data_IF_125724497149
#
_entry.id   IF_125724497149
#
_cell.length_a   1.000
_cell.length_b   1.000
_cell.length_c   1.000
_cell.angle_alpha   90.00
_cell.angle_beta   90.00
_cell.angle_gamma   90.00
#
_symmetry.space_group_name_H-M   'P 1'
#
loop_
_entity.id
_entity.type
_entity.pdbx_description
1 polymer ?
#
# COMPACT_ATOMS: atom_id res chain seq x y z
N UNK A 1 28.49 4.29 19.24
CA UNK A 1 29.69 3.59 20.23
C UNK A 1 29.22 2.25 20.12
N UNK A 2 28.49 1.92 19.73
CA UNK A 2 28.46 -0.07 19.44
C UNK A 2 28.41 -0.21 18.17
N UNK A 3 29.13 0.07 16.76
CA UNK A 3 29.43 -0.17 15.85
C UNK A 3 31.34 0.02 15.97
N UNK A 4 31.72 0.44 16.49
CA UNK A 4 33.32 0.08 16.89
C UNK A 4 33.87 -0.86 17.52
N UNK A 5 32.95 -1.34 18.05
CA UNK A 5 33.13 -2.40 18.89
C UNK A 5 33.37 -4.18 18.36
N UNK A 6 32.27 -4.36 17.29
CA UNK A 6 31.99 -5.64 16.70
C UNK A 6 33.05 -5.17 15.41
N UNK A 7 33.86 -4.22 14.56
CA UNK A 7 34.35 -4.14 13.94
C UNK A 7 35.87 -4.54 14.12
N UNK A 8 36.26 -4.12 15.67
CA UNK A 8 37.45 -4.62 16.67
C UNK A 8 37.47 -6.24 16.59
N UNK A 9 36.06 -6.90 16.99
CA UNK A 9 36.38 -8.10 17.21
C UNK A 9 36.65 -9.05 16.12
N UNK A 10 35.61 -8.38 14.49
CA UNK A 10 35.69 -9.02 13.31
C UNK A 10 37.66 -9.15 12.78
N UNK A 11 38.04 -8.00 12.81
CA UNK A 11 39.69 -8.03 13.12
C UNK A 11 40.79 -8.56 13.67
N UNK A 12 40.25 -8.69 14.74
CA UNK A 12 41.36 -9.46 15.91
C UNK A 12 40.94 -10.95 15.73
N UNK A 13 39.76 -11.10 15.06
CA UNK A 13 39.34 -13.11 14.93
C UNK A 13 40.55 -13.64 13.69
N UNK A 14 40.33 -12.28 12.61
CA UNK A 14 41.08 -12.94 11.20
C UNK A 14 43.03 -12.83 11.55
N UNK A 15 43.36 -12.08 12.47
CA UNK A 15 44.65 -11.96 12.69
C UNK A 15 45.43 -13.22 13.50
N UNK A 16 44.37 -14.00 14.11
CA UNK A 16 44.87 -14.98 15.22
C UNK A 16 44.57 -16.60 14.42
N UNK A 17 43.94 -16.46 12.89
CA UNK A 17 44.18 -17.64 12.42
C UNK A 17 45.28 -17.98 11.38
N UNK A 18 46.25 -17.11 11.41
CA UNK A 18 47.40 -17.26 11.14
C UNK A 18 48.57 -17.87 11.48
N UNK A 19 48.44 -18.33 12.90
CA UNK A 19 49.65 -18.35 13.89
C UNK A 19 50.01 -19.98 13.96
N UNK A 20 49.16 -20.96 13.72
CA UNK A 20 49.10 -21.88 13.86
C UNK A 20 49.52 -22.69 11.99
N UNK A 21 50.61 -22.20 11.79
CA UNK A 21 51.45 -23.12 10.46
C UNK A 21 52.84 -23.74 11.24
N UNK A 22 52.49 -25.29 12.08
CA UNK A 22 54.16 -25.41 12.39
C UNK A 22 54.59 -26.08 11.78
N UNK A 23 55.99 -25.68 11.78
CA UNK A 23 57.19 -25.97 11.21
C UNK A 23 57.09 -26.94 11.19
N UNK A 24 56.07 -28.19 10.94
CA UNK A 24 56.79 -29.75 10.76
C UNK A 24 56.39 -29.78 9.16
N UNK A 25 58.12 -29.70 8.51
CA UNK A 25 58.38 -30.45 7.24
C UNK A 25 57.79 -31.34 7.16
N UNK A 26 56.97 -32.06 6.58
CA UNK A 26 56.40 -33.34 6.65
C UNK A 26 57.52 -33.80 5.90
N UNK A 27 58.72 -34.40 5.95
CA UNK A 27 59.30 -35.80 5.11
C UNK A 27 58.59 -36.51 4.60
N UNK A 28 58.26 -35.70 2.92
CA UNK A 28 57.42 -36.98 2.15
C UNK A 28 58.81 -37.91 1.49
N UNK A 29 59.76 -37.93 1.75
CA UNK A 29 60.43 -39.17 1.69
C UNK A 29 60.61 -40.23 2.34
N UNK A 30 59.80 -40.51 3.41
CA UNK A 30 59.69 -40.88 4.48
C UNK A 30 58.80 -41.68 4.29
N UNK A 31 57.53 -41.59 3.32
CA UNK A 31 56.75 -41.54 3.44
C UNK A 31 56.34 -43.36 2.57
N UNK A 32 56.02 -44.20 3.07
CA UNK A 32 55.50 -45.19 2.08
C UNK A 32 54.12 -44.74 0.86
N UNK A 33 54.60 -45.19 -0.37
CA UNK A 33 53.77 -44.82 -1.24
C UNK A 33 52.01 -45.29 -1.40
N UNK A 34 51.74 -45.96 -0.58
CA UNK A 34 50.15 -45.86 0.20
C UNK A 34 49.66 -44.55 1.25
N UNK A 35 50.64 -44.48 1.71
CA UNK A 35 50.77 -42.99 2.64
C UNK A 35 50.38 -41.77 1.99
N UNK A 36 51.30 -41.88 1.00
CA UNK A 36 50.82 -40.75 -0.12
C UNK A 36 49.66 -40.55 -0.77
N UNK A 37 48.93 -41.32 -1.04
CA UNK A 37 47.86 -41.72 -1.67
C UNK A 37 46.99 -40.87 -0.22
N UNK A 38 46.80 -42.05 0.48
CA UNK A 38 45.89 -41.40 2.20
C UNK A 38 46.02 -39.82 2.22
N UNK A 39 47.26 -39.32 1.60
CA UNK A 39 47.31 -38.05 2.32
C UNK A 39 46.82 -36.93 1.49
N UNK A 40 47.06 -37.49 -0.01
CA UNK A 40 46.26 -36.92 -0.81
C UNK A 40 44.80 -37.27 -0.64
N UNK A 41 43.99 -38.24 -0.48
CA UNK A 41 43.10 -38.01 -0.48
C UNK A 41 42.06 -38.04 0.80
N UNK A 42 42.61 -37.41 2.15
CA UNK A 42 42.43 -36.93 2.97
C UNK A 42 42.38 -35.53 2.52
N UNK A 43 43.46 -34.02 2.28
CA UNK A 43 43.45 -33.27 1.91
C UNK A 43 42.75 -32.73 0.82
N UNK A 44 42.42 -33.47 -0.34
CA UNK A 44 41.11 -33.40 -0.95
C UNK A 44 39.99 -33.34 -0.30
N UNK A 45 39.61 -34.26 0.53
CA UNK A 45 38.49 -33.82 1.01
C UNK A 45 38.13 -32.75 2.76
N UNK A 46 39.53 -32.54 2.78
CA UNK A 46 39.60 -31.16 3.70
C UNK A 46 39.04 -30.02 2.70
N UNK A 47 39.97 -30.03 1.71
CA UNK A 47 39.81 -28.82 0.34
C UNK A 47 38.43 -28.83 0.17
N UNK A 48 37.26 -30.24 0.20
CA UNK A 48 35.98 -30.22 -0.11
C UNK A 48 35.25 -29.41 0.68
N UNK A 49 35.30 -30.39 1.74
CA UNK A 49 34.61 -29.78 3.83
C UNK A 49 34.67 -28.08 3.67
N UNK A 50 36.05 -27.31 3.36
CA UNK A 50 36.37 -26.29 3.59
C UNK A 50 35.28 -25.51 2.41
N UNK A 51 35.21 -25.45 1.22
CA UNK A 51 35.16 -25.14 -0.01
C UNK A 51 33.10 -25.11 -0.01
N UNK A 52 32.67 -26.12 0.19
CA UNK A 52 31.44 -26.47 0.34
C UNK A 52 30.90 -25.96 1.90
N UNK A 53 31.31 -25.95 2.91
CA UNK A 53 31.06 -24.92 4.62
C UNK A 53 30.62 -23.58 3.62
N UNK A 54 31.84 -22.73 3.37
CA UNK A 54 31.96 -21.43 2.77
C UNK A 54 30.93 -21.18 1.80
N UNK A 55 30.81 -22.10 0.73
CA UNK A 55 29.65 -21.77 -0.34
C UNK A 55 28.33 -21.70 0.49
N UNK A 56 28.37 -23.20 1.42
CA UNK A 56 26.82 -23.17 1.96
C UNK A 56 26.60 -21.70 3.24
N UNK A 57 27.63 -20.76 3.33
CA UNK A 57 27.39 -19.59 4.75
C UNK A 57 27.45 -18.60 3.45
N UNK A 58 27.63 -18.49 1.98
CA UNK A 58 27.12 -16.95 1.08
C UNK A 58 26.15 -17.21 0.86
N UNK A 59 25.56 -19.01 0.31
CA UNK A 59 24.19 -19.43 0.05
C UNK A 59 22.97 -18.56 1.29
N UNK A 60 23.14 -19.21 2.67
CA UNK A 60 22.64 -18.84 3.93
C UNK A 60 22.37 -17.31 3.97
N UNK A 61 23.18 -16.70 3.66
CA UNK A 61 23.73 -15.10 3.92
C UNK A 61 22.44 -14.53 2.78
N UNK A 62 22.81 -14.99 1.48
CA UNK A 62 22.16 -14.49 0.22
C UNK A 62 20.63 -14.59 0.73
N UNK A 63 20.38 -16.05 1.28
CA UNK A 63 18.45 -16.09 1.55
C UNK A 63 18.15 -15.05 2.37
N UNK A 64 19.00 -15.24 3.65
CA UNK A 64 18.51 -14.30 4.47
C UNK A 64 18.73 -12.76 4.12
N UNK A 65 19.18 -12.13 3.35
CA UNK A 65 19.04 -11.06 2.37
C UNK A 65 17.94 -10.49 1.68
N UNK A 66 17.93 -11.44 0.65
CA UNK A 66 16.15 -12.08 -0.34
C UNK A 66 15.57 -11.98 0.85
N UNK A 67 15.34 -12.85 1.70
CA UNK A 67 13.92 -13.03 2.36
C UNK A 67 13.87 -11.39 3.16
N UNK A 68 14.34 -10.64 3.79
CA UNK A 68 14.58 -9.60 4.66
C UNK A 68 13.97 -8.64 3.37
N UNK A 69 14.38 -8.59 1.90
CA UNK A 69 14.40 -7.10 0.75
C UNK A 69 12.66 -7.59 0.74
N UNK A 70 12.59 -8.99 0.57
CA UNK A 70 11.14 -9.06 -0.08
C UNK A 70 9.76 -8.61 1.35
N UNK A 71 10.35 -8.76 2.74
CA UNK A 71 9.34 -8.40 3.50
C UNK A 71 9.66 -6.99 3.79
N UNK A 72 10.59 -6.36 3.06
CA UNK A 72 10.39 -4.52 3.42
C UNK A 72 10.01 -4.00 2.54
N UNK A 73 10.06 -4.58 1.39
CA UNK A 73 9.48 -4.17 0.25
C UNK A 73 7.95 -3.75 0.09
N UNK A 74 7.06 -4.23 0.62
CA UNK A 74 5.73 -4.23 1.15
C UNK A 74 5.64 -2.63 1.52
N UNK A 75 5.92 -2.65 2.68
CA UNK A 75 5.91 -1.11 3.53
C UNK A 75 6.29 0.13 3.09
N UNK A 76 7.87 -0.61 2.33
CA UNK A 76 8.10 0.65 1.65
C UNK A 76 7.16 1.29 0.94
N UNK A 77 6.94 0.09 -0.12
CA UNK A 77 5.47 0.50 -1.34
C UNK A 77 4.74 1.77 -0.53
N UNK A 78 4.37 1.03 0.26
CA UNK A 78 3.08 1.48 1.06
C UNK A 78 3.27 3.19 1.52
N UNK A 79 4.27 3.14 2.15
CA UNK A 79 5.07 4.44 2.71
C UNK A 79 5.16 5.59 1.45
N UNK A 80 5.82 4.88 -0.06
CA UNK A 80 5.78 5.63 -1.01
C UNK A 80 4.62 5.67 -1.79
N UNK A 81 4.07 5.33 -2.25
CA UNK A 81 2.66 5.46 -2.47
C UNK A 81 1.31 6.66 -1.53
N UNK A 82 1.89 6.24 -0.68
CA UNK A 82 1.18 7.34 0.66
C UNK A 82 1.71 9.02 0.45
N UNK A 83 3.15 8.90 0.55
CA UNK A 83 3.68 10.43 -0.01
C UNK A 83 3.89 10.84 -1.65
N UNK A 84 4.06 9.86 -2.57
CA UNK A 84 3.86 10.47 -3.47
C UNK A 84 2.31 10.66 -3.99
N UNK A 85 1.09 9.45 -3.97
CA UNK A 85 -0.58 9.56 -4.27
C UNK A 85 -0.08 8.90 -5.61
N UNK A 86 0.80 8.07 -5.95
CA UNK A 86 0.75 7.36 -7.41
C UNK A 86 -0.27 6.13 -7.44
N UNK A 87 -1.24 6.31 -8.29
CA UNK A 87 -2.42 5.25 -8.34
C UNK A 87 -3.77 5.98 -8.27
N UNK A 88 -3.80 6.97 -7.36
CA UNK A 88 -5.13 7.87 -7.07
C UNK A 88 -5.53 7.81 -5.35
N UNK A 89 -4.35 7.13 -4.51
CA UNK A 89 -4.82 6.87 -3.24
C UNK A 89 -4.33 8.51 -3.03
N UNK A 90 -5.67 8.88 -1.84
CA UNK A 90 -5.06 10.25 -1.43
C UNK A 90 -3.64 9.78 -0.08
N UNK A 91 -2.97 11.42 -0.25
CA UNK A 91 -1.93 11.40 0.89
C UNK A 91 -2.33 11.66 2.09
N UNK A 92 -2.14 10.64 3.14
CA UNK A 92 -2.62 10.38 4.24
C UNK A 92 -1.71 11.07 5.69
N UNK A 93 -0.97 12.20 5.20
CA UNK A 93 -0.05 12.95 6.28
C UNK A 93 -0.80 13.81 7.29
N UNK A 94 -0.90 13.06 8.32
CA UNK A 94 -1.60 13.87 9.12
C UNK A 94 -1.53 15.23 9.85
N UNK A 95 -0.23 15.88 9.20
CA UNK A 95 -0.10 17.20 9.10
C UNK A 95 -0.65 18.40 7.97
N UNK A 96 -1.75 17.64 7.70
CA UNK A 96 -2.53 18.40 6.74
C UNK A 96 -3.62 19.38 7.27
N UNK A 97 -3.85 18.74 8.63
CA UNK A 97 -4.89 19.71 9.43
C UNK A 97 -4.60 20.30 10.36
N UNK A 98 -3.55 21.22 9.84
CA UNK A 98 -2.92 22.00 10.74
C UNK A 98 -3.92 23.84 10.28
N UNK A 99 -4.45 24.37 11.44
CA UNK A 99 -4.94 25.76 11.51
C UNK A 99 -4.76 26.64 10.50
N UNK A 100 -3.70 26.77 9.96
CA UNK A 100 -2.75 27.83 9.14
C UNK A 100 -3.42 27.04 7.75
N UNK A 101 -4.15 26.19 7.21
CA UNK A 101 -4.36 25.84 6.14
C UNK A 101 -6.05 25.83 5.49
N UNK A 102 -6.52 26.39 6.80
CA UNK A 102 -8.14 26.70 6.98
C UNK A 102 -8.10 28.00 6.78
N UNK A 103 -7.11 29.02 7.01
CA UNK A 103 -7.71 30.65 6.25
C UNK A 103 -7.47 30.18 4.40
N UNK A 104 -8.37 30.63 3.82
CA UNK A 104 -8.62 31.38 2.78
C UNK A 104 -7.65 32.12 2.00
N UNK A 105 -6.88 31.25 0.97
CA UNK A 105 -6.57 32.52 0.01
C UNK A 105 -7.05 32.94 -0.57
N UNK A 106 -6.67 34.37 -0.63
CA UNK A 106 -7.79 35.52 -1.24
C UNK A 106 -6.97 35.49 -2.84
N UNK A 107 -7.75 34.68 -3.56
CA UNK A 107 -7.18 34.14 -5.05
C UNK A 107 -8.16 34.40 -5.55
N UNK A 108 -8.06 35.10 -6.55
CA UNK A 108 -9.81 35.92 -7.58
C UNK A 108 -10.14 33.98 -8.36
N UNK A 109 -9.28 33.22 -7.97
CA UNK A 109 -9.53 31.88 -9.09
C UNK A 109 -10.32 31.13 -7.94
N UNK A 110 -11.68 31.10 -8.16
CA UNK A 110 -12.85 30.21 -7.46
C UNK A 110 -12.75 28.28 -8.36
N UNK A 111 -12.47 27.43 -8.00
CA UNK A 111 -12.32 26.22 -7.93
C UNK A 111 -13.75 25.63 -8.67
N UNK A 112 -14.13 25.13 -9.86
CA UNK A 112 -15.67 24.52 -9.48
C UNK A 112 -15.25 23.37 -8.83
N UNK A 113 -16.42 22.41 -7.88
CA UNK A 113 -16.37 21.37 -7.61
C UNK A 113 -17.48 20.89 -8.17
N UNK A 114 -17.81 19.51 -9.03
CA UNK A 114 -18.67 18.86 -9.72
C UNK A 114 -19.01 17.48 -8.85
N UNK A 115 -20.08 17.00 -8.68
CA UNK A 115 -20.38 16.08 -7.46
C UNK A 115 -21.18 15.24 -8.43
N UNK A 116 -20.47 14.28 -8.17
CA UNK A 116 -21.12 12.79 -9.51
C UNK A 116 -21.44 11.77 -8.26
N UNK A 117 -22.17 11.33 -8.24
CA UNK A 117 -22.69 10.07 -7.48
C UNK A 117 -23.33 8.43 -8.70
N UNK A 118 -22.58 7.46 -8.48
CA UNK A 118 -23.31 5.93 -9.30
C UNK A 118 -23.05 4.90 -8.12
N UNK A 119 -23.78 4.17 -8.77
CA UNK A 119 -24.78 2.91 -8.06
C UNK A 119 -24.79 1.41 -8.20
N UNK A 120 -24.03 0.54 -7.71
CA UNK A 120 -23.89 -0.49 -8.30
C UNK A 120 -25.07 -0.93 -8.85
N UNK A 121 -25.24 -1.88 -9.89
CA UNK A 121 -26.79 -2.48 -10.36
C UNK A 121 -27.12 -3.50 -9.30
N UNK A 122 -26.23 -4.24 -8.42
CA UNK A 122 -26.62 -4.81 -7.69
C UNK A 122 -26.87 -4.44 -6.16
N UNK A 123 -27.42 -3.31 -5.94
CA UNK A 123 -27.65 -2.28 -4.69
C UNK A 123 -28.70 -1.44 -5.76
N UNK A 124 -30.30 -1.71 -5.43
CA UNK A 124 -31.63 -0.79 -5.15
C UNK A 124 -31.61 0.41 -4.80
N UNK A 125 -30.36 0.97 -4.90
CA UNK A 125 -30.29 2.49 -4.00
C UNK A 125 -30.50 3.50 -5.34
N UNK A 126 -30.83 4.68 -4.64
CA UNK A 126 -31.21 5.36 -5.59
C UNK A 126 -29.86 6.61 -4.94
N UNK A 127 -28.94 7.01 -5.66
CA UNK A 127 -28.21 8.28 -4.92
C UNK A 127 -27.53 8.59 -5.79
N UNK A 128 -28.16 10.23 -5.56
CA UNK A 128 -27.87 11.52 -6.25
C UNK A 128 -27.70 12.65 -5.03
N UNK A 129 -26.46 13.57 -6.00
CA UNK A 129 -25.87 14.56 -5.24
C UNK A 129 -27.43 15.43 -5.36
N UNK A 130 -27.44 16.83 -4.23
CA UNK A 130 -28.13 17.54 -3.88
C UNK A 130 -27.91 18.43 -4.77
N UNK A 131 -26.38 18.76 -4.83
CA UNK A 131 -25.84 20.03 -5.48
C UNK A 131 -25.41 19.65 -6.90
N UNK A 132 -25.06 20.10 -7.88
CA UNK A 132 -24.46 19.59 -9.21
C UNK A 132 -23.33 19.54 -8.74
N UNK A 133 -22.94 21.32 -8.54
CA UNK A 133 -21.60 21.95 -8.31
C UNK A 133 -21.25 22.86 -7.40
N UNK A 134 -20.75 23.40 -6.95
CA UNK A 134 -20.62 24.40 -5.99
C UNK A 134 -19.07 24.96 -6.11
N UNK A 135 -18.97 26.31 -6.16
CA UNK A 135 -17.68 27.18 -6.28
C UNK A 135 -17.11 27.67 -5.47
N UNK A 136 -16.05 27.08 -4.58
CA UNK A 136 -14.95 27.16 -3.16
C UNK A 136 -13.67 28.26 -3.97
N UNK A 137 -12.69 28.75 -2.93
CA UNK A 137 -11.90 29.05 -2.84
C UNK A 137 -10.87 28.14 -2.12
N UNK A 138 -9.49 28.10 -2.40
CA UNK A 138 -8.26 27.39 -1.47
C UNK A 138 -8.45 27.75 -0.44
N UNK A 139 -8.69 27.02 0.56
CA UNK A 139 -8.62 27.30 1.86
C UNK A 139 -10.36 27.74 2.44
N UNK A 140 -10.88 27.53 1.61
CA UNK A 140 -12.64 27.72 2.08
C UNK A 140 -13.48 26.64 2.65
N UNK A 141 -13.72 26.16 3.39
CA UNK A 141 -14.29 24.93 3.54
C UNK A 141 -15.97 25.09 2.80
N UNK A 142 -16.52 23.79 2.73
CA UNK A 142 -17.61 23.98 2.06
C UNK A 142 -18.42 22.34 2.21
N UNK A 143 -19.90 22.66 2.47
CA UNK A 143 -20.49 21.12 2.13
C UNK A 143 -20.93 21.31 1.54
N UNK A 144 -21.43 19.72 1.10
CA UNK A 144 -22.45 19.46 0.27
C UNK A 144 -23.04 17.97 0.83
N UNK A 145 -24.09 18.17 0.10
CA UNK A 145 -24.93 17.12 0.67
C UNK A 145 -25.38 16.19 -0.89
N UNK A 146 -25.69 14.69 -0.29
CA UNK A 146 -26.33 13.41 -1.09
C UNK A 146 -27.40 13.00 -0.64
N UNK A 147 -28.05 12.41 -1.68
CA UNK A 147 -29.33 11.93 -0.79
C UNK A 147 -29.34 10.53 -1.26
N UNK A 148 -29.16 9.57 -0.14
CA UNK A 148 -29.62 8.11 -0.82
C UNK A 148 -30.68 7.96 -0.16
N UNK A 149 -31.90 6.91 -1.17
CA UNK A 149 -32.87 6.34 -0.83
C UNK A 149 -32.57 4.83 -1.37
N UNK A 150 -33.32 3.77 -0.07
CA UNK A 150 -33.32 2.81 -0.25
C UNK A 150 -34.50 1.87 -1.12
N UNK A 151 -34.63 1.58 -2.09
CA UNK A 151 -35.85 1.68 -3.00
C UNK A 151 -35.95 -0.29 -3.20
N UNK A 152 -35.66 -1.04 -1.81
CA UNK A 152 -36.28 -2.42 -1.63
C UNK A 152 -36.67 -2.49 -0.51
N UNK A 153 -37.53 -3.54 -0.44
CA UNK A 153 -38.27 -3.97 0.64
C UNK A 153 -37.40 -4.52 1.73
N UNK A 154 -36.37 -4.61 1.61
CA UNK A 154 -35.45 -5.26 3.14
C UNK A 154 -33.79 -4.11 2.97
N UNK A 155 -33.79 -4.17 4.27
CA UNK A 155 -32.80 -3.53 4.92
C UNK A 155 -31.44 -3.41 4.21
N UNK A 156 -30.52 -3.08 3.81
CA UNK A 156 -29.75 -3.03 2.71
C UNK A 156 -28.22 -2.44 4.07
N UNK A 157 -27.15 -3.53 3.83
CA UNK A 157 -25.84 -2.42 4.13
C UNK A 157 -25.26 -1.92 3.25
N UNK A 158 -24.74 -0.69 2.41
CA UNK A 158 -24.06 0.01 1.73
C UNK A 158 -22.65 0.43 2.07
N UNK A 159 -21.76 0.47 1.21
CA UNK A 159 -20.46 1.10 1.78
C UNK A 159 -19.56 2.07 0.63
N UNK A 160 -19.78 3.20 0.38
CA UNK A 160 -19.20 4.03 -0.73
C UNK A 160 -17.62 4.46 -0.84
N UNK A 161 -17.32 4.24 -2.52
CA UNK A 161 -15.75 4.24 -2.16
C UNK A 161 -16.00 6.04 -3.63
N UNK A 162 -14.70 7.24 -3.23
CA UNK A 162 -14.86 8.17 -3.31
C UNK A 162 -13.72 8.23 -4.28
N UNK A 163 -13.71 9.41 -5.78
CA UNK A 163 -12.56 9.61 -6.80
C UNK A 163 -12.44 10.65 -7.10
N UNK A 164 -11.49 11.29 -7.19
CA UNK A 164 -11.18 12.85 -7.35
C UNK A 164 -10.56 12.65 -9.18
N UNK A 165 -10.85 13.65 -9.90
CA UNK A 165 -10.56 14.25 -10.58
C UNK A 165 -10.10 15.09 -11.20
N UNK A 166 -9.25 16.13 -12.30
CA UNK A 166 -7.97 15.13 -12.39
C UNK A 166 -7.05 14.65 -11.32
N UNK A 167 -6.52 13.46 -11.19
CA UNK A 167 -5.73 13.00 -10.16
C UNK A 167 -4.55 13.90 -9.45
N UNK A 168 -3.75 14.54 -10.54
CA UNK A 168 -3.67 15.64 -9.70
C UNK A 168 -3.62 16.71 -8.86
N UNK A 169 -5.07 16.76 -8.42
CA UNK A 169 -5.69 17.38 -7.95
C UNK A 169 -6.01 16.75 -6.07
N UNK A 170 -6.29 15.54 -6.51
CA UNK A 170 -6.29 14.67 -5.37
C UNK A 170 -5.51 15.11 -4.35
N UNK A 171 -4.44 14.79 -3.94
CA UNK A 171 -3.48 15.59 -2.74
C UNK A 171 -3.86 17.29 -2.15
N UNK A 172 -4.48 17.79 -3.08
CA UNK A 172 -4.86 19.43 -2.28
C UNK A 172 -6.64 19.05 -1.70
N UNK A 173 -7.21 17.92 -2.65
CA UNK A 173 -8.45 17.96 -1.80
C UNK A 173 -8.58 17.24 -0.55
N UNK A 174 -9.33 17.98 0.58
CA UNK A 174 -9.05 17.25 1.83
C UNK A 174 -10.63 17.27 2.28
N UNK A 175 -11.12 15.90 2.05
CA UNK A 175 -12.41 15.72 2.73
C UNK A 175 -12.09 15.65 4.25
N UNK A 176 -13.00 16.13 5.22
CA UNK A 176 -12.72 16.41 6.80
C UNK A 176 -14.10 15.30 7.45
N UNK A 177 -15.27 15.22 6.77
CA UNK A 177 -15.95 14.22 7.21
C UNK A 177 -16.76 13.28 5.70
N UNK A 178 -16.57 11.87 6.16
CA UNK A 178 -16.73 10.75 4.67
C UNK A 178 -17.73 9.82 5.75
N UNK A 179 -18.83 9.86 4.83
CA UNK A 179 -19.55 8.12 4.65
C UNK A 179 -18.71 7.04 4.59
N UNK A 180 -17.78 7.64 3.20
CA UNK A 180 -17.23 6.61 2.64
C UNK A 180 -16.54 5.26 3.40
N UNK A 181 -16.04 5.25 4.31
CA UNK A 181 -15.79 4.26 5.15
C UNK A 181 -16.29 3.77 6.19
N UNK A 182 -17.11 3.90 6.19
CA UNK A 182 -18.68 3.13 7.07
C UNK A 182 -20.06 2.58 6.42
N UNK A 183 -20.54 1.07 6.89
CA UNK A 183 -21.18 0.86 6.43
C UNK A 183 -21.99 1.85 6.82
N UNK A 184 -23.37 1.56 5.83
CA UNK A 184 -24.01 2.87 6.00
C UNK A 184 -25.24 1.53 5.60
N UNK A 185 -26.25 1.53 7.10
CA UNK A 185 -27.44 0.51 6.77
C UNK A 185 -28.41 1.31 6.78
N UNK A 186 -28.89 0.67 5.37
CA UNK A 186 -30.86 1.94 5.12
C UNK A 186 -31.73 0.80 5.12
N UNK A 187 -32.31 1.08 6.16
CA UNK A 187 -33.76 0.60 6.14
C UNK A 187 -34.66 0.04 4.75
N UNK A 188 -35.48 -0.72 4.74
CA UNK A 188 -36.70 -0.78 3.45
C UNK A 188 -37.46 0.65 3.19
N UNK A 189 -37.27 1.40 2.05
CA UNK A 189 -37.93 2.59 1.85
C UNK A 189 -37.02 3.79 2.25
N UNK A 190 -36.43 3.83 3.67
CA UNK A 190 -35.47 4.71 4.21
C UNK A 190 -34.88 6.11 2.72
N UNK A 191 -34.86 6.99 3.02
CA UNK A 191 -34.16 8.28 2.79
C UNK A 191 -33.24 9.18 3.67
N UNK A 192 -31.86 9.37 3.26
CA UNK A 192 -31.14 9.91 4.31
C UNK A 192 -30.22 11.01 3.43
N UNK A 193 -30.26 11.87 4.36
CA UNK A 193 -29.15 12.89 3.84
C UNK A 193 -27.85 12.82 4.40
N UNK A 194 -26.83 12.71 3.69
CA UNK A 194 -25.12 12.31 3.76
C UNK A 194 -24.78 13.22 3.46
N UNK A 195 -24.07 14.42 4.31
CA UNK A 195 -23.49 15.27 4.23
C UNK A 195 -22.05 15.01 3.81
N UNK A 196 -21.31 15.66 3.23
CA UNK A 196 -19.97 16.00 2.77
C UNK A 196 -19.06 17.12 3.06
N UNK A 197 -18.49 17.08 4.00
CA UNK A 197 -17.70 18.53 4.28
C UNK A 197 -16.17 18.47 4.11
N UNK A 198 -15.86 19.34 2.95
CA UNK A 198 -13.94 19.51 2.70
C UNK A 198 -14.06 20.74 2.22
N UNK A 199 -12.17 20.97 2.10
CA UNK A 199 -12.00 21.90 1.61
C UNK A 199 -11.07 21.65 0.69
N UNK A 200 -10.25 23.03 -0.27
CA UNK A 200 -9.23 22.67 -0.54
C UNK A 200 -8.10 23.16 0.00
N UNK A 201 -6.80 22.34 -0.18
CA UNK A 201 -5.59 23.33 0.21
C UNK A 201 -4.95 24.55 -0.24
N UNK A 202 -4.88 25.42 0.19
CA UNK A 202 -3.93 26.82 -0.44
C UNK A 202 -2.77 26.72 -1.28
N UNK A 203 -2.15 25.30 -0.54
CA UNK A 203 -1.34 25.18 -1.54
C UNK A 203 -1.25 25.10 -3.14
N UNK A 204 -2.39 24.79 -3.44
CA UNK A 204 -3.31 24.45 -4.76
C UNK A 204 -3.00 25.72 -5.60
N UNK A 205 -3.05 27.12 -5.09
CA UNK A 205 -3.14 27.73 -5.77
C UNK A 205 -1.49 28.55 -6.29
N UNK A 206 -0.49 28.07 -5.65
CA UNK A 206 0.89 28.23 -5.54
C UNK A 206 1.46 27.32 -6.70
N UNK A 207 0.96 26.03 -6.90
CA UNK A 207 1.54 24.72 -6.95
C UNK A 207 1.23 25.36 -8.97
N UNK A 208 2.58 25.45 -9.35
CA UNK A 208 2.47 25.65 -10.86
C UNK A 208 1.38 24.37 -11.92
N UNK A 209 1.46 23.01 -11.33
CA UNK A 209 0.76 22.00 -12.23
C UNK A 209 -0.78 22.27 -12.35
N UNK A 210 -1.07 22.97 -10.87
CA UNK A 210 -3.04 23.08 -10.43
C UNK A 210 -3.48 24.47 -11.57
N UNK A 211 -2.24 25.49 -11.91
CA UNK A 211 -2.53 26.55 -12.60
C UNK A 211 -3.81 26.73 -13.89
N UNK A 212 -3.67 25.13 -14.76
CA UNK A 212 -4.61 25.17 -15.48
C UNK A 212 -5.94 24.34 -15.26
N UNK A 213 -5.72 23.79 -13.57
CA UNK A 213 -7.13 22.61 -13.16
C UNK A 213 -8.13 23.93 -12.38
N UNK A 214 -9.50 23.74 -13.04
CA UNK A 214 -10.45 24.82 -12.64
C UNK A 214 -11.36 23.93 -12.33
N UNK A 215 -11.76 22.74 -12.45
CA UNK A 215 -12.58 21.53 -12.41
C UNK A 215 -12.12 20.47 -11.56
N UNK A 216 -12.82 20.38 -10.80
CA UNK A 216 -12.43 19.24 -9.68
C UNK A 216 -13.94 18.68 -9.90
N UNK A 217 -13.74 16.93 -10.13
CA UNK A 217 -14.82 15.74 -9.96
C UNK A 217 -14.57 15.08 -8.73
N UNK A 218 -15.62 15.22 -8.08
CA UNK A 218 -15.87 14.47 -6.87
C UNK A 218 -16.92 13.54 -7.20
N UNK A 219 -16.49 11.97 -7.28
CA UNK A 219 -17.17 11.11 -8.27
C UNK A 219 -17.22 10.19 -6.85
N UNK A 220 -18.84 9.38 -6.48
CA UNK A 220 -18.96 8.76 -5.49
C UNK A 220 -19.24 7.56 -6.04
N UNK A 221 -19.33 6.70 -5.57
CA UNK A 221 -19.71 4.96 -6.05
C UNK A 221 -20.17 3.98 -4.80
N UNK A 222 -21.73 3.80 -4.90
CA UNK A 222 -21.72 3.10 -4.14
C UNK A 222 -21.73 1.41 -4.17
N UNK A 223 -21.34 0.46 -3.38
CA UNK A 223 -21.35 -1.04 -3.75
C UNK A 223 -22.55 -1.84 -2.26
N UNK A 224 -22.65 -2.80 -2.56
CA UNK A 224 -23.55 -3.21 -1.43
C UNK A 224 -22.49 -4.14 -0.76
N UNK A 225 -22.45 -3.82 0.85
CA UNK A 225 -21.62 -4.56 1.44
C UNK A 225 -22.23 -6.30 1.76
N UNK A 226 -21.54 -7.15 1.19
CA UNK A 226 -21.91 -8.35 1.38
C UNK A 226 -21.27 -8.90 2.82
N UNK A 227 -22.16 -9.54 3.74
CA UNK A 227 -21.62 -10.05 4.97
C UNK A 227 -22.21 -11.72 4.66
N UNK A 228 -21.38 -12.21 3.73
CA UNK A 228 -20.92 -14.35 4.08
C UNK A 228 -20.72 -14.42 5.23
N UNK A 229 -21.27 -15.38 5.73
CA UNK A 229 -20.94 -15.76 7.32
C UNK A 229 -19.13 -15.50 7.75
N UNK A 230 -18.99 -14.64 8.40
CA UNK A 230 -17.61 -14.39 8.86
C UNK A 230 -16.30 -13.51 8.01
N UNK A 231 -16.77 -12.53 7.52
CA UNK A 231 -15.67 -11.61 6.43
C UNK A 231 -15.97 -10.80 5.28
N UNK A 232 -15.80 -9.45 5.73
CA UNK A 232 -16.54 -8.62 4.57
C UNK A 232 -15.91 -9.21 3.14
N UNK A 233 -16.45 -9.85 2.28
CA UNK A 233 -15.79 -9.75 0.75
C UNK A 233 -16.43 -8.71 -0.05
N UNK A 234 -15.57 -7.49 -0.35
CA UNK A 234 -15.61 -6.91 -1.74
C UNK A 234 -15.67 -7.84 -3.27
N UNK A 235 -17.10 -7.81 -3.51
CA UNK A 235 -17.00 -9.07 -5.19
C UNK A 235 -16.47 -8.53 -5.96
N UNK A 236 -15.47 -8.85 -6.47
CA UNK A 236 -14.37 -8.89 -7.48
C UNK A 236 -14.76 -10.34 -8.43
N UNK A 237 -16.13 -10.59 -8.29
CA UNK A 237 -16.08 -12.24 -8.97
C UNK A 237 -16.71 -11.94 -10.87
N UNK A 238 -15.28 -12.03 -11.58
CA UNK A 238 -16.11 -12.21 -13.06
C UNK A 238 -16.93 -13.30 -12.84
N UNK A 239 -18.19 -13.84 -13.83
CA UNK A 239 -19.07 -14.75 -14.19
C UNK A 239 -18.11 -15.85 -14.72
N UNK A 240 -17.79 -16.93 -14.00
CA UNK A 240 -17.31 -17.76 -14.55
C UNK A 240 -18.60 -18.89 -14.59
N UNK A 241 -18.75 -19.69 -15.98
CA UNK A 241 -19.53 -20.33 -16.61
C UNK A 241 -19.69 -21.61 -15.46
N UNK A 242 -20.95 -21.95 -15.16
CA UNK A 242 -21.26 -23.21 -15.14
C UNK A 242 -22.45 -23.80 -16.00
N UNK A 243 -22.06 -24.66 -16.67
CA UNK A 243 -22.45 -25.98 -17.70
C UNK A 243 -23.76 -26.18 -17.37
N UNK A 244 -24.54 -26.73 -18.28
CA UNK A 244 -25.99 -27.21 -18.09
C UNK A 244 -25.40 -28.41 -18.65
N UNK A 245 -25.40 -29.62 -17.65
CA UNK A 245 -25.31 -31.19 -17.79
C UNK A 245 -25.82 -31.89 -16.64
N UNK A 246 -27.03 -32.63 -16.70
CA UNK A 246 -27.35 -33.64 -15.89
C UNK A 246 -28.67 -33.57 -15.02
N UNK A 247 -29.91 -33.81 -15.54
CA UNK A 247 -30.70 -34.52 -14.51
C UNK A 247 -30.61 -36.02 -14.64
N UNK A 248 -30.91 -36.64 -13.86
CA UNK A 248 -32.23 -37.32 -13.82
C UNK A 248 -32.77 -37.55 -12.63
N UNK A 249 -34.24 -37.28 -12.45
CA UNK A 249 -35.22 -38.36 -12.48
C UNK A 249 -36.66 -38.20 -13.35
#
# INVERSE_FOLDING_TARGET
>A
MLHKVLFRAATRSLKNSRRHVSNNQLDLSKLTQREIQQLRTMKFQQDRKFRDRTAAYYFTSIAVVFLGLAYAAVPLYRAICARTGWGGIPITDKRKFTDDKLIPVESDKRIRVSFTSEVSQILPWKFTPEQREVRVLPGETALAFYKAKNTSDKDIIGMATYSITPGDSSPYFNKIQCFCFEEQRLAAGEEIDMPVFFFIDPDFASDPKMRNIDDIVLHYTFFRAHYANGGAVSESASPEVMDATKQPQ
#
